data_IF_293664994529
#
_entry.id   IF_293664994529
#
_cell.length_a   1.000
_cell.length_b   1.000
_cell.length_c   1.000
_cell.angle_alpha   90.00
_cell.angle_beta   90.00
_cell.angle_gamma   90.00
#
_symmetry.space_group_name_H-M   'P 1'
#
loop_
_entity.id
_entity.type
_entity.pdbx_description
1 polymer ?
#
# COMPACT_ATOMS: atom_id res chain seq x y z
N UNK A 1 -16.78 31.41 7.01
CA UNK A 1 -16.28 30.39 7.69
C UNK A 1 -15.06 30.47 8.70
N UNK A 2 -14.93 31.18 9.61
CA UNK A 2 -13.84 31.44 10.49
C UNK A 2 -13.79 30.04 11.86
N UNK A 3 -13.05 29.54 11.17
CA UNK A 3 -12.47 28.30 12.54
C UNK A 3 -11.85 29.02 13.38
N UNK A 4 -12.15 29.64 14.27
CA UNK A 4 -11.59 29.67 15.81
C UNK A 4 -10.73 28.85 16.36
N UNK A 5 -9.16 29.22 16.02
CA UNK A 5 -8.31 27.66 15.91
C UNK A 5 -8.43 28.09 17.50
N UNK A 6 -9.41 26.62 18.20
CA UNK A 6 -8.78 26.84 19.61
C UNK A 6 -7.08 26.73 19.76
N UNK A 7 -6.70 27.80 20.57
CA UNK A 7 -5.44 27.26 20.75
C UNK A 7 -4.69 26.14 21.63
N UNK A 8 -5.61 25.25 22.31
CA UNK A 8 -5.34 24.23 23.43
C UNK A 8 -5.24 23.02 22.14
N UNK A 9 -6.67 23.12 21.18
CA UNK A 9 -6.85 21.60 20.09
C UNK A 9 -5.46 21.23 19.39
N UNK A 10 -4.78 22.74 18.97
CA UNK A 10 -3.49 22.76 18.13
C UNK A 10 -2.41 22.59 19.31
N UNK A 11 -2.40 22.91 20.76
CA UNK A 11 -1.35 22.05 21.43
C UNK A 11 -1.46 20.90 21.87
N UNK A 12 -2.46 20.54 21.53
CA UNK A 12 -2.62 18.91 21.79
C UNK A 12 -2.09 17.98 20.67
N UNK A 13 -2.88 18.43 19.38
CA UNK A 13 -2.34 17.85 18.48
C UNK A 13 -0.73 18.20 18.18
N UNK A 14 0.24 19.18 17.70
CA UNK A 14 1.51 19.28 18.43
C UNK A 14 2.10 18.64 19.32
N UNK A 15 1.25 18.27 20.25
CA UNK A 15 2.21 17.31 21.68
C UNK A 15 1.89 15.92 20.92
N UNK A 16 0.74 15.48 20.42
CA UNK A 16 0.60 13.92 19.94
C UNK A 16 1.72 13.60 18.85
N UNK A 17 1.56 14.77 17.72
CA UNK A 17 2.71 14.83 16.85
C UNK A 17 3.85 14.98 16.92
N UNK A 18 4.55 15.41 17.97
CA UNK A 18 5.79 15.39 18.73
C UNK A 18 6.12 13.98 19.37
N UNK A 19 5.11 13.22 20.18
CA UNK A 19 5.22 11.64 21.04
C UNK A 19 5.18 11.10 19.48
N UNK A 20 4.85 11.38 18.47
CA UNK A 20 4.61 10.31 17.28
C UNK A 20 6.06 9.87 16.65
N UNK A 21 6.30 11.04 16.51
CA UNK A 21 7.68 11.52 15.54
C UNK A 21 8.96 11.56 16.69
N UNK A 22 8.76 12.15 17.82
CA UNK A 22 9.88 11.64 19.03
C UNK A 22 11.08 10.07 18.22
N UNK A 23 10.40 8.93 18.25
CA UNK A 23 10.83 7.61 18.28
C UNK A 23 11.67 7.83 17.07
N UNK A 24 11.39 8.46 16.19
CA UNK A 24 11.90 8.44 14.94
C UNK A 24 13.41 9.76 14.97
N UNK A 25 12.97 10.75 15.33
CA UNK A 25 13.81 11.88 15.55
C UNK A 25 15.06 11.05 16.36
N UNK A 26 15.05 10.58 17.53
CA UNK A 26 15.45 9.71 18.36
C UNK A 26 16.57 8.83 17.44
N UNK A 27 16.08 7.60 16.48
CA UNK A 27 16.93 6.92 15.69
C UNK A 27 17.57 7.68 14.93
N UNK A 28 17.04 8.95 14.56
CA UNK A 28 18.11 9.74 13.55
C UNK A 28 19.32 10.31 14.56
N UNK A 29 18.98 10.64 15.41
CA UNK A 29 19.82 11.51 16.59
C UNK A 29 20.98 10.12 16.66
N UNK A 30 20.89 8.78 16.57
CA UNK A 30 21.54 7.47 17.11
C UNK A 30 22.07 7.01 16.03
N UNK A 31 21.19 7.16 14.48
CA UNK A 31 22.37 6.92 13.44
C UNK A 31 23.55 7.26 13.17
N UNK A 32 23.80 8.92 14.01
CA UNK A 32 25.07 9.90 14.19
C UNK A 32 26.25 8.97 15.52
N UNK A 33 25.53 7.64 16.01
CA UNK A 33 26.65 7.83 17.23
C UNK A 33 27.62 7.22 17.07
N UNK A 34 28.86 7.20 17.69
CA UNK A 34 29.78 6.41 17.32
C UNK A 34 30.29 5.05 18.13
N UNK A 35 29.28 4.10 18.28
CA UNK A 35 28.59 3.01 19.12
C UNK A 35 28.44 2.15 17.90
N UNK A 36 28.90 0.75 18.19
CA UNK A 36 28.46 -0.67 17.69
C UNK A 36 27.39 -1.10 18.56
N UNK A 37 26.77 -0.05 19.73
CA UNK A 37 25.68 -0.42 20.66
C UNK A 37 25.21 0.53 20.66
N UNK A 38 23.96 0.58 20.56
CA UNK A 38 23.20 1.82 20.53
C UNK A 38 22.64 2.42 22.29
N UNK A 39 23.16 1.76 23.05
CA UNK A 39 22.46 1.97 24.63
C UNK A 39 23.54 3.19 24.89
N UNK A 40 25.08 3.42 24.27
CA UNK A 40 25.91 4.13 24.89
C UNK A 40 26.25 5.27 23.62
N UNK A 41 26.08 6.91 23.92
CA UNK A 41 26.34 7.60 22.92
C UNK A 41 27.98 7.95 23.55
N UNK A 42 28.41 7.95 22.54
CA UNK A 42 30.04 8.29 22.49
C UNK A 42 30.80 8.88 21.65
N UNK A 43 29.56 9.63 21.06
CA UNK A 43 30.15 10.66 19.65
C UNK A 43 29.53 10.95 18.34
N UNK A 44 29.52 12.32 17.99
CA UNK A 44 29.09 11.86 16.27
C UNK A 44 30.34 11.85 15.00
N UNK A 45 29.43 10.61 14.37
CA UNK A 45 30.26 9.84 13.36
C UNK A 45 29.47 9.43 12.11
N UNK A 46 29.73 10.03 11.11
CA UNK A 46 29.07 9.70 9.82
C UNK A 46 29.75 8.33 9.06
N UNK A 47 30.53 7.68 10.06
CA UNK A 47 31.35 6.22 9.21
C UNK A 47 30.14 5.46 8.55
N UNK A 48 29.12 5.22 9.54
CA UNK A 48 27.99 3.77 9.36
C UNK A 48 27.61 4.51 8.07
N UNK A 49 27.29 5.55 7.16
CA UNK A 49 26.46 5.91 5.95
C UNK A 49 27.72 5.71 4.77
N UNK A 50 29.35 5.99 5.03
CA UNK A 50 30.29 5.28 4.62
C UNK A 50 30.47 3.94 4.15
N UNK A 51 30.30 2.81 5.47
CA UNK A 51 30.12 1.77 5.18
C UNK A 51 28.96 1.04 4.42
N UNK A 52 27.67 1.30 4.71
CA UNK A 52 26.87 1.51 3.72
C UNK A 52 26.88 1.58 2.69
N UNK A 53 27.41 2.38 1.98
CA UNK A 53 27.75 2.99 0.40
C UNK A 53 28.88 1.94 0.06
N UNK A 54 29.78 1.42 0.95
CA UNK A 54 30.77 0.65 0.70
C UNK A 54 30.31 -0.86 0.52
N UNK A 55 29.39 -1.08 1.10
CA UNK A 55 28.78 -2.80 1.19
C UNK A 55 27.60 -2.68 -0.35
N UNK A 56 27.94 -3.60 -1.05
CA UNK A 56 27.89 -4.20 -2.18
C UNK A 56 26.72 -4.73 -2.62
N UNK A 57 26.60 -5.56 -1.08
CA UNK A 57 25.63 -6.54 -1.18
C UNK A 57 24.21 -5.58 -0.90
N UNK A 58 24.23 -5.02 0.80
CA UNK A 58 23.43 -4.35 0.93
C UNK A 58 22.65 -3.13 -0.41
N UNK A 59 23.29 -2.62 -0.77
CA UNK A 59 22.97 -1.92 -2.46
C UNK A 59 22.28 -2.55 -3.12
N UNK A 60 22.99 -4.00 -3.29
CA UNK A 60 22.04 -4.90 -4.40
C UNK A 60 20.97 -4.92 -3.57
N UNK A 61 20.80 -5.74 -2.00
CA UNK A 61 19.57 -5.89 -1.57
C UNK A 61 18.23 -4.87 -1.65
N UNK A 62 18.49 -3.56 -1.12
CA UNK A 62 17.97 -2.36 -1.72
C UNK A 62 17.29 -2.18 -3.21
N UNK A 63 18.37 -2.29 -3.90
CA UNK A 63 17.85 -1.92 -5.05
C UNK A 63 16.66 -3.28 -5.92
N UNK A 64 17.19 -4.60 -5.50
CA UNK A 64 15.92 -5.83 -5.44
C UNK A 64 14.53 -4.99 -4.70
N UNK A 65 14.61 -4.56 -3.66
CA UNK A 65 13.84 -4.78 -2.63
C UNK A 65 12.83 -3.32 -3.57
N UNK A 66 13.49 -2.72 -3.96
CA UNK A 66 12.52 -1.39 -4.81
C UNK A 66 12.08 -2.04 -6.01
N UNK A 67 12.35 -3.03 -7.07
CA UNK A 67 12.41 -3.35 -8.18
C UNK A 67 11.29 -4.54 -7.96
N UNK A 68 11.27 -5.26 -6.75
CA UNK A 68 9.73 -5.94 -6.06
C UNK A 68 8.89 -5.18 -5.37
N UNK A 69 8.87 -4.32 -4.83
CA UNK A 69 7.89 -3.18 -4.83
C UNK A 69 7.43 -2.52 -5.95
N UNK A 70 8.16 -2.17 -6.48
CA UNK A 70 7.36 -1.43 -8.24
C UNK A 70 5.88 -2.73 -9.30
N UNK A 71 7.38 -3.41 -8.88
CA UNK A 71 6.46 -4.62 -9.71
C UNK A 71 5.32 -4.99 -8.84
N UNK A 72 5.19 -5.38 -7.57
CA UNK A 72 3.97 -5.57 -6.53
C UNK A 72 3.04 -4.30 -7.01
N UNK A 73 3.19 -3.06 -6.34
CA UNK A 73 2.79 -2.01 -6.73
C UNK A 73 1.54 -1.84 -7.93
N UNK A 74 2.67 -2.13 -8.95
CA UNK A 74 2.13 -2.04 -10.46
C UNK A 74 0.65 -3.51 -10.86
N UNK A 75 1.12 -4.32 -10.21
CA UNK A 75 0.51 -5.76 -10.61
C UNK A 75 -0.78 -6.09 -9.64
N UNK A 76 -0.61 -5.56 -8.70
CA UNK A 76 -1.54 -5.49 -7.25
C UNK A 76 -2.83 -4.08 -7.55
N UNK A 77 -2.11 -3.16 -8.03
CA UNK A 77 -3.47 -2.11 -8.24
C UNK A 77 -3.98 -2.09 -9.34
N UNK A 78 -3.36 -2.76 -10.50
CA UNK A 78 -4.32 -3.25 -11.33
C UNK A 78 -5.01 -4.52 -11.43
N UNK A 79 -4.78 -5.89 -10.72
CA UNK A 79 -5.56 -6.79 -10.21
C UNK A 79 -6.25 -6.43 -9.27
N UNK A 80 -6.13 -5.54 -8.35
CA UNK A 80 -6.84 -5.26 -7.04
C UNK A 80 -8.19 -4.54 -7.37
N UNK A 81 -7.67 -3.18 -8.52
CA UNK A 81 -9.30 -2.63 -8.43
C UNK A 81 -9.90 -3.51 -9.86
N UNK A 82 -9.52 -4.18 -10.89
CA UNK A 82 -10.57 -5.22 -11.65
C UNK A 82 -11.26 -6.09 -10.50
N UNK A 83 -10.74 -6.72 -9.35
CA UNK A 83 -11.32 -7.32 -8.98
C UNK A 83 -12.24 -6.74 -7.43
N UNK A 84 -11.97 -5.33 -7.11
CA UNK A 84 -12.44 -4.89 -6.54
C UNK A 84 -13.93 -3.92 -6.97
N UNK A 85 -14.00 -3.34 -7.80
CA UNK A 85 -15.04 -2.85 -8.99
C UNK A 85 -15.36 -4.24 -9.71
N UNK A 86 -15.31 -5.50 -9.72
CA UNK A 86 -15.77 -6.80 -10.09
C UNK A 86 -17.12 -7.16 -8.96
N UNK A 87 -16.32 -7.08 -7.80
CA UNK A 87 -17.29 -7.44 -6.29
C UNK A 87 -17.97 -6.30 -5.58
N UNK A 88 -17.69 -5.09 -6.21
CA UNK A 88 -18.84 -3.48 -6.01
C UNK A 88 -19.80 -3.92 -6.94
N UNK A 89 -19.66 -3.80 -8.13
CA UNK A 89 -20.82 -3.79 -9.36
C UNK A 89 -21.05 -4.94 -9.70
N UNK A 90 -20.85 -6.22 -9.82
CA UNK A 90 -21.09 -7.03 -10.58
C UNK A 90 -22.12 -7.77 -9.34
N UNK A 91 -22.83 -8.77 -9.93
CA UNK A 91 -23.40 -9.97 -9.04
C UNK A 91 -23.59 -11.83 -10.17
N UNK A 92 -22.64 -11.74 -9.70
CA UNK A 92 -22.40 -13.01 -9.95
C UNK A 92 -22.21 -14.47 -8.89
N UNK A 93 -22.55 -15.78 -9.25
CA UNK A 93 -22.51 -16.71 -8.65
C UNK A 93 -21.40 -17.39 -7.43
N UNK A 94 -20.37 -16.68 -8.10
CA UNK A 94 -19.26 -17.24 -7.13
C UNK A 94 -18.51 -15.65 -6.18
N UNK A 95 -19.47 -15.18 -5.72
CA UNK A 95 -19.04 -13.97 -5.17
C UNK A 95 -18.64 -13.62 -3.93
N UNK A 96 -19.69 -14.53 -3.01
CA UNK A 96 -19.23 -14.66 -1.69
C UNK A 96 -17.78 -15.47 -1.51
N UNK A 97 -17.75 -16.50 -2.20
CA UNK A 97 -16.10 -16.92 -2.48
C UNK A 97 -15.08 -15.92 -2.50
N UNK A 98 -15.36 -15.22 -3.86
CA UNK A 98 -14.12 -14.28 -3.88
C UNK A 98 -14.19 -13.25 -2.59
N UNK A 99 -14.99 -13.02 -2.25
CA UNK A 99 -15.04 -12.09 -0.95
C UNK A 99 -14.14 -12.82 0.16
N UNK A 100 -14.43 -13.82 0.51
CA UNK A 100 -13.63 -14.53 1.53
C UNK A 100 -11.77 -14.80 0.91
N UNK A 101 -12.28 -14.95 -0.26
CA UNK A 101 -10.68 -15.35 -0.40
C UNK A 101 -9.76 -14.57 -0.55
N UNK A 102 -10.34 -13.08 -0.87
CA UNK A 102 -9.65 -11.77 -0.61
C UNK A 102 -8.85 -11.69 0.64
N UNK A 103 -10.18 -11.75 1.78
CA UNK A 103 -10.01 -11.84 3.34
C UNK A 103 -9.08 -12.33 4.03
N UNK A 104 -8.50 -13.70 3.58
CA UNK A 104 -8.15 -14.90 3.89
C UNK A 104 -6.61 -13.89 3.94
N UNK A 105 -5.48 -13.46 2.97
CA UNK A 105 -5.13 -12.72 3.20
C UNK A 105 -4.36 -11.51 4.16
N UNK A 106 -5.54 -11.03 4.37
CA UNK A 106 -5.65 -9.40 4.95
C UNK A 106 -5.67 -10.25 6.69
N UNK A 107 -6.33 -11.08 7.10
CA UNK A 107 -6.47 -11.75 8.59
C UNK A 107 -5.67 -12.65 8.59
N UNK A 108 -4.78 -13.36 8.06
CA UNK A 108 -3.36 -14.28 8.23
C UNK A 108 -2.57 -13.41 8.65
N UNK A 109 -1.45 -13.72 9.45
CA UNK A 109 -0.23 -13.36 10.21
C UNK A 109 0.54 -13.25 9.17
N UNK A 110 1.45 -12.22 8.74
CA UNK A 110 2.26 -11.93 7.13
C UNK A 110 3.15 -12.92 7.33
N UNK A 111 3.92 -13.02 8.68
CA UNK A 111 5.04 -14.24 8.91
C UNK A 111 4.65 -15.36 8.69
N UNK A 112 3.22 -15.93 8.61
CA UNK A 112 2.63 -17.34 8.65
C UNK A 112 2.75 -17.05 6.90
N UNK A 113 2.06 -16.40 6.33
CA UNK A 113 1.87 -16.29 4.68
C UNK A 113 3.44 -16.83 4.45
N UNK A 114 3.91 -15.88 4.80
CA UNK A 114 5.66 -15.96 4.22
C UNK A 114 6.68 -17.02 4.22
N UNK A 115 5.97 -17.43 5.56
CA UNK A 115 6.28 -18.88 5.60
C UNK A 115 5.73 -20.07 4.69
N UNK A 116 4.56 -19.96 4.77
CA UNK A 116 3.64 -20.67 4.05
C UNK A 116 3.66 -20.97 2.69
N UNK A 117 4.14 -20.01 1.96
CA UNK A 117 4.39 -19.60 0.36
C UNK A 117 6.45 -19.67 0.34
N UNK A 118 6.91 -19.68 1.09
CA UNK A 118 8.22 -20.16 1.11
C UNK A 118 8.08 -21.50 0.95
N UNK A 119 7.80 -22.42 1.84
CA UNK A 119 7.18 -23.92 1.84
C UNK A 119 6.89 -24.50 0.70
N UNK A 120 5.82 -23.61 0.13
CA UNK A 120 5.39 -23.86 -1.25
C UNK A 120 5.81 -23.98 -2.32
N UNK A 121 6.76 -22.88 -2.88
CA UNK A 121 7.96 -22.79 -3.66
C UNK A 121 8.61 -23.58 -3.95
N UNK A 122 9.26 -24.09 -2.16
CA UNK A 122 10.32 -25.04 -2.14
C UNK A 122 9.75 -26.73 -2.36
N UNK A 123 8.42 -26.44 -2.45
CA UNK A 123 8.00 -27.85 -2.46
C UNK A 123 7.93 -28.40 -3.79
N UNK A 124 7.61 -27.36 -5.12
CA UNK A 124 6.96 -27.02 -6.15
C UNK A 124 8.23 -27.13 -7.06
N UNK A 125 9.06 -26.39 -6.78
CA UNK A 125 9.90 -25.59 -7.75
C UNK A 125 11.21 -25.77 -6.87
N UNK A 126 11.63 -26.29 -5.80
CA UNK A 126 13.37 -26.89 -5.30
C UNK A 126 14.31 -25.27 -5.30
N UNK A 127 13.09 -24.16 -5.70
CA UNK A 127 14.03 -23.03 -5.53
C UNK A 127 13.63 -22.40 -4.66
N UNK A 128 14.74 -21.17 -3.61
CA UNK A 128 14.10 -20.42 -2.97
C UNK A 128 14.96 -19.22 -2.99
N UNK A 129 14.09 -17.97 -2.67
CA UNK A 129 14.25 -16.70 -2.23
C UNK A 129 14.22 -16.01 -3.77
N UNK A 130 13.95 -16.56 -5.07
CA UNK A 130 14.06 -15.64 -6.30
C UNK A 130 13.19 -14.74 -6.31
N UNK A 131 13.47 -13.69 -7.13
CA UNK A 131 12.65 -12.78 -7.17
C UNK A 131 11.48 -12.66 -7.60
N UNK A 132 10.75 -13.86 -8.22
CA UNK A 132 9.65 -13.93 -8.65
C UNK A 132 9.20 -14.17 -7.71
N UNK A 133 9.37 -14.95 -6.54
CA UNK A 133 8.92 -15.63 -5.32
C UNK A 133 8.62 -14.55 -4.63
N UNK A 134 9.19 -13.75 -4.03
CA UNK A 134 9.33 -12.72 -3.77
C UNK A 134 8.35 -11.29 -4.48
N UNK A 135 8.57 -11.46 -5.53
CA UNK A 135 7.27 -10.70 -6.38
C UNK A 135 5.75 -11.27 -6.01
N UNK A 136 5.68 -12.32 -6.38
CA UNK A 136 4.65 -13.14 -5.95
C UNK A 136 3.70 -13.08 -4.85
N UNK A 137 4.77 -13.19 -3.89
CA UNK A 137 4.23 -13.50 -2.56
C UNK A 137 3.77 -11.73 -2.11
N UNK A 138 4.55 -10.85 -2.38
CA UNK A 138 4.14 -9.22 -2.13
C UNK A 138 2.63 -8.72 -3.19
N UNK A 139 2.29 -9.40 -4.49
CA UNK A 139 1.23 -9.27 -5.03
C UNK A 139 0.36 -9.77 -4.18
N UNK A 140 0.15 -11.40 -3.90
CA UNK A 140 -1.00 -11.93 -3.48
C UNK A 140 -1.43 -10.75 -2.23
N UNK A 141 -0.15 -10.30 -0.86
CA UNK A 141 -0.86 -9.52 -0.39
C UNK A 141 -1.67 -8.25 -0.69
N UNK A 142 -0.81 -7.27 -1.63
CA UNK A 142 -1.12 -6.41 -1.74
C UNK A 142 -2.39 -6.05 -2.46
N UNK A 143 -2.67 -7.28 -3.29
CA UNK A 143 -4.00 -7.40 -3.95
C UNK A 143 -5.18 -7.33 -2.94
N UNK A 144 -5.34 -7.83 -1.84
CA UNK A 144 -6.08 -7.98 -1.04
C UNK A 144 -6.60 -6.48 -0.78
N UNK A 145 -5.40 -5.73 -0.06
CA UNK A 145 -5.53 -4.38 0.42
C UNK A 145 -6.43 -3.63 -0.85
N UNK A 146 -5.39 -3.38 -2.12
CA UNK A 146 -6.27 -2.58 -3.05
C UNK A 146 -8.17 -3.13 -3.24
N UNK A 147 -7.92 -4.27 -3.65
CA UNK A 147 -9.30 -4.77 -3.50
C UNK A 147 -10.10 -4.20 -2.57
N UNK A 148 -10.08 -4.73 -1.36
CA UNK A 148 -11.00 -3.87 -0.80
C UNK A 148 -10.83 -2.61 -0.53
N UNK A 149 -9.84 -1.60 -0.59
CA UNK A 149 -9.71 -0.20 -0.49
C UNK A 149 -10.68 0.22 -1.76
N UNK A 150 -10.62 -0.33 -3.26
CA UNK A 150 -11.25 0.29 -4.31
C UNK A 150 -12.60 -0.40 -4.06
N UNK A 151 -13.02 -1.35 -3.26
CA UNK A 151 -14.23 -1.42 -3.34
C UNK A 151 -14.87 -0.84 -2.31
N UNK A 152 -14.29 -0.70 -1.63
CA UNK A 152 -15.01 0.63 -0.51
C UNK A 152 -15.50 1.75 -1.09
N UNK A 153 -14.36 2.30 -1.70
CA UNK A 153 -14.61 3.76 -2.16
C UNK A 153 -15.94 3.37 -3.03
N UNK A 154 -15.85 2.28 -4.35
CA UNK A 154 -17.10 2.26 -5.44
C UNK A 154 -18.59 2.13 -4.78
N UNK A 155 -18.25 1.33 -3.35
CA UNK A 155 -19.52 1.33 -2.65
C UNK A 155 -20.22 2.73 -2.23
N UNK A 156 -19.20 3.48 -1.83
CA UNK A 156 -19.70 5.07 -1.56
C UNK A 156 -19.90 6.05 -2.52
N UNK A 157 -20.22 5.63 -4.27
CA UNK A 157 -20.52 6.01 -5.23
C UNK A 157 -21.85 5.83 -5.07
N UNK A 158 -23.07 6.50 -5.51
CA UNK A 158 -24.58 6.91 -6.07
C UNK A 158 -24.11 5.19 -7.34
N UNK A 159 -25.18 4.50 -7.40
CA UNK A 159 -24.78 3.71 -8.85
C UNK A 159 -25.52 4.40 -9.74
N UNK A 160 -26.40 5.54 -9.38
CA UNK A 160 -27.51 6.30 -10.41
C UNK A 160 -26.72 6.93 -11.37
N UNK A 161 -25.31 7.49 -11.29
CA UNK A 161 -24.61 8.16 -12.39
C UNK A 161 -24.15 7.09 -13.35
N UNK A 162 -24.35 6.11 -12.72
CA UNK A 162 -23.71 4.91 -13.94
C UNK A 162 -24.96 4.12 -14.79
N UNK A 163 -26.03 4.05 -14.30
CA UNK A 163 -27.39 4.00 -14.74
C UNK A 163 -27.77 5.24 -15.75
N UNK A 164 -27.77 6.21 -15.17
CA UNK A 164 -27.91 7.57 -16.38
C UNK A 164 -26.97 7.06 -17.28
N UNK A 165 -25.93 7.34 -17.21
CA UNK A 165 -25.02 7.09 -18.45
C UNK A 165 -25.18 6.37 -19.49
N UNK A 166 -25.83 5.05 -18.77
CA UNK A 166 -26.22 4.08 -19.82
C UNK A 166 -27.55 3.92 -20.24
N UNK A 167 -28.12 4.45 -19.53
CA UNK A 167 -29.74 5.61 -19.82
C UNK A 167 -29.49 6.55 -21.04
N UNK A 168 -28.31 7.35 -21.26
CA UNK A 168 -28.17 7.69 -21.99
C UNK A 168 -26.93 7.52 -23.43
N UNK A 169 -26.80 6.15 -23.24
CA UNK A 169 -26.54 5.15 -24.60
C UNK A 169 -25.11 4.68 -24.23
N UNK A 170 -24.79 5.29 -23.00
CA UNK A 170 -23.09 4.33 -22.89
C UNK A 170 -23.32 3.04 -22.79
N UNK A 171 -22.51 2.19 -23.42
CA UNK A 171 -22.26 1.03 -23.40
C UNK A 171 -21.49 0.43 -21.68
N UNK A 172 -21.60 -0.69 -21.65
CA UNK A 172 -20.95 -0.43 -19.69
C UNK A 172 -19.65 -0.26 -19.58
N UNK A 173 -19.08 -0.53 -20.44
CA UNK A 173 -17.31 -0.45 -20.45
C UNK A 173 -17.28 1.43 -20.64
N UNK A 174 -18.18 1.85 -21.83
CA UNK A 174 -17.93 3.38 -21.77
C UNK A 174 -18.69 4.45 -20.06
N UNK A 175 -19.32 3.64 -19.53
CA UNK A 175 -20.00 4.54 -18.46
C UNK A 175 -18.48 3.75 -17.79
N UNK A 176 -18.58 2.53 -17.35
CA UNK A 176 -16.89 2.82 -16.56
C UNK A 176 -15.61 3.70 -16.67
N UNK A 177 -15.17 3.43 -18.17
CA UNK A 177 -14.22 4.42 -18.64
C UNK A 177 -14.75 5.68 -18.24
N UNK A 178 -15.70 6.26 -18.67
CA UNK A 178 -16.07 7.89 -18.88
C UNK A 178 -16.69 8.37 -17.21
N UNK A 179 -17.26 7.78 -16.54
CA UNK A 179 -17.64 7.85 -15.07
C UNK A 179 -17.14 7.45 -14.35
N UNK A 180 -17.09 5.68 -14.13
CA UNK A 180 -16.51 5.53 -12.90
C UNK A 180 -15.27 5.72 -12.58
N UNK A 181 -14.32 5.26 -13.86
CA UNK A 181 -12.91 5.52 -13.61
C UNK A 181 -12.59 7.17 -13.13
N UNK A 182 -13.16 8.20 -13.67
CA UNK A 182 -12.40 9.49 -13.30
C UNK A 182 -12.88 9.48 -11.81
N UNK A 183 -14.45 9.47 -11.40
CA UNK A 183 -14.56 9.29 -9.88
C UNK A 183 -13.40 8.67 -9.15
N UNK A 184 -13.34 7.21 -9.54
CA UNK A 184 -12.38 6.23 -8.23
C UNK A 184 -10.98 7.11 -8.59
N UNK A 185 -10.61 7.79 -9.70
CA UNK A 185 -9.31 8.19 -9.85
C UNK A 185 -8.74 9.18 -8.45
N UNK A 186 -8.73 9.84 -7.78
CA UNK A 186 -8.59 10.16 -6.42
C UNK A 186 -8.06 9.38 -5.50
N UNK A 187 -9.19 8.48 -5.60
CA UNK A 187 -9.21 7.28 -4.32
C UNK A 187 -7.78 6.41 -5.05
N UNK A 188 -7.43 5.95 -6.05
CA UNK A 188 -6.37 5.24 -6.53
C UNK A 188 -4.83 5.88 -7.27
N UNK A 189 -5.25 7.02 -7.64
CA UNK A 189 -3.90 8.24 -7.31
C UNK A 189 -4.37 9.60 -6.92
N UNK A 190 -3.70 9.56 -5.84
CA UNK A 190 -3.64 11.29 -4.96
C UNK A 190 -3.63 12.42 -6.03
N UNK A 191 -4.53 12.93 -6.78
CA UNK A 191 -4.39 13.74 -7.18
C UNK A 191 -4.21 15.00 -6.61
N UNK A 192 -3.21 15.77 -6.69
CA UNK A 192 -3.29 16.72 -5.72
C UNK A 192 -4.32 17.54 -6.14
N UNK A 193 -4.63 18.75 -5.45
CA UNK A 193 -6.19 18.76 -5.76
C UNK A 193 -6.35 19.89 -7.05
N UNK A 194 -7.00 20.14 -7.73
CA UNK A 194 -7.26 21.31 -8.45
C UNK A 194 -7.35 22.38 -6.81
N UNK A 195 -6.72 22.91 -7.08
CA UNK A 195 -6.76 25.01 -6.85
C UNK A 195 -7.30 24.97 -7.84
N UNK A 196 -8.48 25.78 -7.93
CA UNK A 196 -9.16 26.78 -8.65
C UNK A 196 -10.36 27.41 -7.91
N UNK A 197 -10.43 28.29 -7.33
CA UNK A 197 -11.74 29.34 -7.14
C UNK A 197 -12.84 29.20 -7.94
#
# INVERSE_FOLDING_TARGET
MNRERNPLLSAYALLVYAFLFAPIVVLMIFSFNDSRRTFVWKGFTTEWYGKLLANDDLLAAVGVTVQVAVVAVLASTILGSLLGLGLARLRFRGRGSTETLVLIPMVTPEIVMGLSLLLFFVALFDTRGSFAQLSIAHITFCVSFVTITVRSRAAGMSPQLEEAARDLGASAWGAFRYVTLPLITPGIVPRGAPSDT
#
